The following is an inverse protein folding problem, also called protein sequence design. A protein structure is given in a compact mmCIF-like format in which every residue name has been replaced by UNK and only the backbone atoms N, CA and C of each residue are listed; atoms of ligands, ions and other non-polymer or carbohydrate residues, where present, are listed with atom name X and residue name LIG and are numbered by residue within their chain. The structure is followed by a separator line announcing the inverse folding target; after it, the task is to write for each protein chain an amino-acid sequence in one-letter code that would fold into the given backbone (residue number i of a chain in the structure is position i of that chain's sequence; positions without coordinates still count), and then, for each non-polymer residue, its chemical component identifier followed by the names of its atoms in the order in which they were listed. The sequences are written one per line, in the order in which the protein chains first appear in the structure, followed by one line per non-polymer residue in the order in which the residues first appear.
data_IF_407827194620
#
_entry.id   IF_407827194620
#
_cell.length_a   1.000
_cell.length_b   1.000
_cell.length_c   1.000
_cell.angle_alpha   90.00
_cell.angle_beta   90.00
_cell.angle_gamma   90.00
#
_symmetry.space_group_name_H-M   'P 1'
#
loop_
_entity.id
_entity.type
_entity.pdbx_description
1 polymer ?
#
# COMPACT_ATOMS: atom_id res chain seq x y z
N UNK A 1 18.50 3.91 -15.45
CA UNK A 1 17.59 3.92 -14.11
C UNK A 1 16.21 4.71 -13.75
N UNK A 2 15.25 4.42 -14.00
CA UNK A 2 13.94 5.07 -13.72
C UNK A 2 12.82 4.53 -13.16
N UNK A 3 11.53 5.50 -12.65
CA UNK A 3 10.90 5.02 -11.50
C UNK A 3 9.58 4.89 -12.22
N UNK A 4 8.28 4.43 -12.28
CA UNK A 4 7.18 4.57 -12.72
C UNK A 4 5.95 3.90 -11.49
N UNK A 5 5.12 5.45 -11.30
CA UNK A 5 3.94 5.01 -10.06
C UNK A 5 2.85 4.33 -10.49
N UNK A 6 1.77 3.98 -10.11
CA UNK A 6 0.49 3.52 -10.10
C UNK A 6 0.12 3.62 -8.48
N UNK A 7 -1.50 4.88 -8.98
CA UNK A 7 -1.82 4.73 -7.88
C UNK A 7 -3.55 4.21 -7.94
N UNK A 8 -4.11 3.89 -6.69
CA UNK A 8 -4.95 3.46 -6.52
C UNK A 8 -5.76 3.75 -5.46
N UNK A 9 -7.34 3.88 -4.84
CA UNK A 9 -7.69 3.92 -3.83
C UNK A 9 -8.79 3.47 -3.57
N UNK A 10 -9.16 2.76 -2.17
CA UNK A 10 -9.58 1.60 -1.47
C UNK A 10 -10.92 2.32 -0.21
N UNK A 11 -12.39 1.60 -0.10
CA UNK A 11 -12.71 2.43 1.08
C UNK A 11 -12.81 0.98 1.87
N UNK A 12 -12.23 1.52 3.50
CA UNK A 12 -12.40 0.64 4.25
C UNK A 12 -12.84 1.13 5.44
N UNK A 13 -13.45 0.18 6.37
CA UNK A 13 -13.16 0.48 7.60
C UNK A 13 -12.60 0.11 8.42
N UNK A 14 -12.35 -0.05 10.27
CA UNK A 14 -11.28 -0.18 11.05
C UNK A 14 -11.94 0.65 12.10
N UNK A 15 -11.03 -0.29 13.28
CA UNK A 15 -11.01 0.07 14.47
C UNK A 15 -9.27 0.35 14.88
N UNK A 16 -9.35 1.59 16.08
CA UNK A 16 -7.73 1.38 16.17
C UNK A 16 -7.40 1.98 17.71
N UNK A 17 -6.86 1.13 18.45
CA UNK A 17 -6.50 1.17 20.16
C UNK A 17 -4.96 2.15 19.91
N UNK A 18 -5.44 3.86 20.20
CA UNK A 18 -4.00 4.54 20.64
C UNK A 18 -4.16 4.55 21.69
N UNK A 19 -2.73 4.69 22.21
CA UNK A 19 -1.87 5.39 23.08
C UNK A 19 -1.82 6.93 23.59
N UNK A 20 -2.90 7.49 23.64
CA UNK A 20 -2.94 8.81 23.57
C UNK A 20 -4.16 9.41 24.56
N UNK A 21 -4.50 10.84 25.21
CA UNK A 21 -5.35 10.96 25.96
C UNK A 21 -6.68 10.82 25.13
N UNK A 22 -7.29 9.80 26.18
CA UNK A 22 -8.58 9.56 26.00
C UNK A 22 -9.48 10.16 24.74
N UNK A 23 -10.15 11.32 25.11
CA UNK A 23 -10.74 12.16 23.85
C UNK A 23 -10.23 12.32 22.66
N UNK A 24 -8.74 12.24 22.37
CA UNK A 24 -8.22 12.16 21.23
C UNK A 24 -8.15 10.29 20.75
N UNK A 25 -8.07 9.06 21.47
CA UNK A 25 -8.50 8.22 21.38
C UNK A 25 -9.68 7.42 20.92
N UNK A 26 -10.54 8.18 21.78
CA UNK A 26 -12.28 7.82 21.87
C UNK A 26 -12.75 7.75 19.94
N UNK A 27 -12.34 8.74 19.66
CA UNK A 27 -13.02 8.24 17.53
C UNK A 27 -12.01 7.18 17.03
N UNK A 28 -11.19 6.70 17.15
CA UNK A 28 -10.62 5.68 16.41
C UNK A 28 -10.98 4.39 16.96
N UNK A 29 -11.07 4.28 18.30
CA UNK A 29 -11.64 2.91 19.36
C UNK A 29 -13.19 2.48 18.69
N UNK A 30 -13.78 3.42 17.96
CA UNK A 30 -15.08 2.89 17.31
C UNK A 30 -15.00 2.60 15.84
N UNK A 31 -15.84 1.86 15.31
CA UNK A 31 -15.78 1.41 13.63
C UNK A 31 -16.05 3.01 13.19
N UNK A 32 -15.04 3.03 12.22
CA UNK A 32 -15.11 4.50 11.43
C UNK A 32 -14.01 4.27 9.96
N UNK A 33 -14.37 4.84 9.06
CA UNK A 33 -13.23 3.71 7.83
C UNK A 33 -12.83 5.74 6.92
N UNK A 34 -12.23 5.19 6.14
CA UNK A 34 -11.54 6.43 5.32
C UNK A 34 -11.47 5.98 3.83
N UNK A 35 -11.69 6.97 2.96
CA UNK A 35 -11.09 6.85 1.89
C UNK A 35 -9.65 6.55 1.64
N UNK A 36 -9.16 5.44 1.40
CA UNK A 36 -7.72 5.38 1.26
C UNK A 36 -7.00 5.63 -0.12
N UNK A 37 -6.06 6.50 0.10
CA UNK A 37 -5.15 7.15 -1.36
C UNK A 37 -3.54 6.02 -1.62
N UNK A 38 -3.30 5.00 -2.16
CA UNK A 38 -2.54 4.08 -2.25
C UNK A 38 -1.66 4.37 -3.58
N UNK A 39 -0.17 4.26 -3.44
CA UNK A 39 0.43 4.08 -4.41
C UNK A 39 1.62 3.07 -4.65
N UNK A 40 2.04 2.27 -5.85
CA UNK A 40 3.26 1.74 -5.80
C UNK A 40 4.01 2.04 -7.08
N UNK A 41 5.44 2.37 -6.49
CA UNK A 41 6.60 2.75 -7.39
C UNK A 41 6.87 1.49 -7.44
N UNK A 42 7.44 1.48 -8.45
CA UNK A 42 8.61 0.23 -8.91
C UNK A 42 9.83 1.39 -9.77
N UNK A 43 10.87 0.25 -9.76
CA UNK A 43 12.08 1.38 -10.30
C UNK A 43 13.08 0.16 -11.20
N UNK A 44 13.56 0.57 -11.84
CA UNK A 44 14.63 -0.78 -12.88
C UNK A 44 14.98 0.12 -14.36
N UNK A 45 15.96 -0.29 -15.26
CA UNK A 45 15.76 -0.16 -16.36
C UNK A 45 14.93 -0.45 -17.06
N UNK A 46 15.02 0.60 -18.08
CA UNK A 46 13.84 0.14 -19.37
C UNK A 46 14.53 -1.19 -20.08
N UNK A 47 13.69 -1.82 -20.34
CA UNK A 47 13.83 -3.32 -21.64
C UNK A 47 14.02 -2.89 -22.90
N UNK A 48 15.33 -3.23 -23.36
CA UNK A 48 15.80 -2.74 -24.40
C UNK A 48 14.84 -3.35 -25.92
N UNK A 49 14.07 -4.24 -25.36
CA UNK A 49 13.26 -4.67 -26.67
C UNK A 49 11.93 -3.90 -26.78
N UNK A 50 11.20 -3.50 -25.63
CA UNK A 50 9.90 -3.41 -25.07
C UNK A 50 10.54 -1.62 -24.38
N UNK A 51 11.21 -1.02 -24.22
CA UNK A 51 11.72 0.20 -23.75
C UNK A 51 10.61 0.23 -22.70
N UNK A 52 10.60 -0.29 -21.62
CA UNK A 52 9.37 -0.33 -20.48
C UNK A 52 10.06 -0.62 -19.30
N UNK A 53 9.85 -0.12 -18.10
CA UNK A 53 10.59 -1.13 -16.54
C UNK A 53 9.75 -2.01 -16.35
N UNK A 54 8.16 -1.80 -16.73
CA UNK A 54 7.45 -2.81 -16.24
C UNK A 54 6.18 -2.36 -17.80
N UNK A 55 5.27 -3.31 -18.19
CA UNK A 55 4.17 -3.13 -18.84
C UNK A 55 3.42 -2.28 -17.47
N UNK A 56 2.11 -1.05 -17.61
CA UNK A 56 1.21 -0.93 -16.29
C UNK A 56 -0.26 -1.50 -16.20
N UNK A 57 -0.25 -1.93 -17.47
CA UNK A 57 -1.25 -3.43 -17.45
C UNK A 57 -1.05 -4.42 -16.67
N UNK A 58 0.12 -4.79 -17.01
CA UNK A 58 0.71 -6.00 -15.59
C UNK A 58 0.10 -5.37 -13.95
N UNK A 59 0.84 -4.34 -13.81
CA UNK A 59 1.16 -3.63 -12.57
C UNK A 59 -0.51 -3.38 -11.94
N UNK A 60 -1.43 -2.34 -12.76
CA UNK A 60 -2.70 -2.77 -13.03
C UNK A 60 -3.20 -3.61 -12.21
N UNK A 61 -3.20 -5.04 -12.97
CA UNK A 61 -3.65 -6.19 -13.02
C UNK A 61 -3.26 -6.75 -11.32
N UNK A 62 -2.41 -6.33 -11.32
CA UNK A 62 -1.32 -7.18 -9.34
C UNK A 62 -2.35 -6.29 -8.43
N UNK A 63 -2.13 -4.85 -8.88
CA UNK A 63 -3.15 -4.03 -7.86
C UNK A 63 -4.48 -4.39 -7.51
N UNK A 64 -4.69 -4.37 -8.54
CA UNK A 64 -6.32 -5.14 -8.41
C UNK A 64 -6.87 -6.51 -7.22
N UNK A 65 -5.85 -7.29 -7.66
CA UNK A 65 -6.20 -8.69 -6.92
C UNK A 65 -5.62 -7.99 -4.85
N UNK A 66 -5.21 -6.70 -5.13
CA UNK A 66 -4.67 -6.41 -3.66
C UNK A 66 -5.69 -5.74 -3.58
N UNK A 67 -6.27 -4.91 -3.99
CA UNK A 67 -7.30 -4.10 -4.31
C UNK A 67 -8.91 -4.47 -3.38
N UNK A 68 -8.95 -5.44 -4.37
CA UNK A 68 -10.16 -6.69 -3.73
C UNK A 68 -10.44 -7.17 -2.36
N UNK A 69 -8.60 -7.38 -1.60
CA UNK A 69 -8.55 -7.76 -0.26
C UNK A 69 -8.69 -6.50 0.88
N UNK A 70 -8.79 -5.32 0.03
CA UNK A 70 -8.90 -4.27 0.73
C UNK A 70 -10.47 -3.33 0.64
N UNK A 71 -10.76 -3.12 -0.28
CA UNK A 71 -12.08 -2.64 -0.46
C UNK A 71 -13.45 -2.92 -0.30
N UNK A 72 -13.89 -2.18 0.32
CA UNK A 72 -15.34 -2.39 1.28
C UNK A 72 -15.24 -3.99 2.15
N UNK A 73 -14.46 -3.54 2.87
CA UNK A 73 -13.81 -4.66 4.13
C UNK A 73 -13.37 -4.17 5.03
N UNK A 74 -13.74 -4.90 6.39
CA UNK A 74 -13.30 -4.56 7.57
C UNK A 74 -11.98 -4.67 7.87
N UNK A 75 -10.61 -3.60 8.18
CA UNK A 75 -9.66 -3.86 7.62
C UNK A 75 -9.13 -5.10 8.95
N UNK A 76 -9.71 -5.14 9.83
CA UNK A 76 -9.00 -5.88 11.51
C UNK A 76 -9.62 -7.09 11.35
N UNK A 77 -10.25 -7.52 10.10
CA UNK A 77 -10.41 -8.65 9.55
C UNK A 77 -9.56 -9.54 8.28
N UNK A 78 -8.78 -8.61 7.80
CA UNK A 78 -7.94 -8.86 6.75
C UNK A 78 -6.72 -10.07 7.15
N UNK A 79 -6.61 -11.16 6.46
CA UNK A 79 -5.89 -12.28 6.85
C UNK A 79 -4.20 -11.58 6.62
N UNK A 80 -3.56 -11.20 7.31
CA UNK A 80 -1.97 -11.03 7.62
C UNK A 80 -1.86 -9.15 7.18
N UNK A 81 -2.72 -9.14 7.47
CA UNK A 81 -2.75 -6.91 7.84
C UNK A 81 -2.22 -6.48 9.09
N UNK A 82 -2.53 -7.18 9.93
CA UNK A 82 -2.31 -6.83 11.62
C UNK A 82 -3.00 -5.58 11.96
N UNK A 83 -2.47 -4.80 12.68
CA UNK A 83 -3.06 -3.94 13.09
C UNK A 83 -3.80 -2.89 12.02
N UNK A 84 -4.54 -2.46 11.49
CA UNK A 84 -4.79 -1.53 10.54
C UNK A 84 -4.36 -0.25 10.28
N UNK A 85 -3.39 0.49 10.43
CA UNK A 85 -2.22 1.44 10.25
C UNK A 85 -1.78 1.59 9.08
N UNK A 86 -1.34 2.88 8.69
CA UNK A 86 -0.68 3.17 7.48
C UNK A 86 0.34 2.48 6.75
N UNK A 87 1.36 2.11 7.98
CA UNK A 87 2.44 1.78 7.94
C UNK A 87 2.04 -0.14 7.51
N UNK A 88 1.52 -0.72 8.21
CA UNK A 88 1.25 -2.01 7.75
C UNK A 88 0.09 -1.78 6.70
N UNK A 89 -0.60 -0.99 6.64
CA UNK A 89 -1.37 -1.16 4.90
C UNK A 89 0.15 -1.51 3.95
N UNK A 90 1.01 -0.30 4.40
CA UNK A 90 2.16 -0.63 3.14
C UNK A 90 2.73 -1.59 3.23
N UNK A 91 3.07 -2.11 4.10
CA UNK A 91 3.96 -3.13 4.00
C UNK A 91 2.98 -4.34 3.61
N UNK A 92 1.83 -4.45 4.26
CA UNK A 92 0.71 -5.48 3.60
C UNK A 92 0.51 -5.64 1.76
N UNK A 93 0.27 -4.31 1.35
CA UNK A 93 0.22 -3.98 -0.17
C UNK A 93 1.73 -4.32 -0.88
N UNK A 94 2.63 -3.92 -0.15
CA UNK A 94 4.03 -4.26 -0.55
C UNK A 94 4.03 -6.06 -1.02
N UNK A 95 3.64 -6.93 0.38
CA UNK A 95 4.08 -8.29 0.62
C UNK A 95 3.06 -9.38 -0.16
N UNK A 96 2.14 -8.51 -0.50
CA UNK A 96 0.71 -9.18 -1.51
C UNK A 96 1.49 -9.28 -3.03
N UNK A 97 1.87 -7.87 -3.62
CA UNK A 97 2.50 -7.57 -4.56
C UNK A 97 3.77 -8.48 -4.88
N UNK A 98 5.20 -8.60 -4.16
CA UNK A 98 6.02 -8.81 -4.33
C UNK A 98 5.91 -10.35 -4.83
N UNK A 99 5.08 -11.11 -4.80
CA UNK A 99 4.79 -12.15 -5.43
C UNK A 99 4.67 -12.77 -6.85
N UNK A 100 4.54 -11.05 -7.49
CA UNK A 100 4.15 -10.84 -8.79
C UNK A 100 5.01 -9.44 -9.58
N UNK A 101 5.70 -8.64 -8.75
CA UNK A 101 5.90 -7.56 -8.78
C UNK A 101 7.56 -7.11 -8.56
N UNK A 102 8.58 -8.16 -8.67
CA UNK A 102 9.68 -8.04 -7.78
C UNK A 102 10.35 -7.39 -7.94
N UNK A 103 10.04 -5.76 -8.47
CA UNK A 103 11.06 -4.52 -8.18
C UNK A 103 10.27 -3.20 -7.72
N UNK A 104 9.74 -3.53 -6.55
CA UNK A 104 8.79 -2.34 -5.47
C UNK A 104 9.53 -1.43 -4.99
N UNK A 105 9.99 -0.48 -5.56
CA UNK A 105 10.52 1.10 -4.98
C UNK A 105 10.13 1.14 -3.93
N UNK A 106 9.08 1.41 -3.73
CA UNK A 106 7.66 2.12 -2.60
C UNK A 106 6.68 1.94 -2.10
N UNK A 107 6.12 1.44 -1.52
CA UNK A 107 4.44 1.89 -1.35
C UNK A 107 4.42 2.61 -0.78
N UNK A 108 3.23 3.95 -0.83
CA UNK A 108 2.80 4.83 -0.19
C UNK A 108 1.24 4.60 0.04
N UNK A 109 0.35 4.71 1.39
CA UNK A 109 -0.83 5.18 1.52
C UNK A 109 -0.70 5.90 2.77
N UNK A 110 -2.24 6.98 1.61
CA UNK A 110 -2.58 8.20 3.14
C UNK A 110 -4.02 8.44 2.81
N UNK A 111 -4.34 8.87 3.28
CA UNK A 111 -5.73 9.73 3.44
C UNK A 111 -6.10 11.28 3.20
N UNK A 112 -6.53 11.79 2.03
CA UNK A 112 -6.16 12.73 1.76
C UNK A 112 -7.02 14.20 2.77
N UNK A 113 -8.45 13.67 3.03
CA UNK A 113 -8.89 14.40 4.07
C UNK A 113 -8.86 14.64 5.21
N UNK A 114 -7.39 13.88 5.80
CA UNK A 114 -6.60 13.98 6.90
C UNK A 114 -5.79 14.70 6.51
N UNK A 115 -4.98 14.40 5.03
CA UNK A 115 -3.59 14.71 4.96
C UNK A 115 -2.37 14.09 5.52
N UNK A 116 -2.67 12.73 6.08
CA UNK A 116 -1.80 11.92 6.63
C UNK A 116 -1.14 10.71 5.54
N UNK A 117 -0.28 10.51 5.80
CA UNK A 117 0.55 9.66 4.61
C UNK A 117 1.85 8.72 5.19
N UNK A 118 1.74 7.61 4.98
CA UNK A 118 2.92 7.04 5.13
C UNK A 118 3.46 6.13 4.07
N UNK A 119 5.17 5.99 3.75
CA UNK A 119 5.31 5.39 2.55
C UNK A 119 6.95 4.93 3.49
N UNK A 120 5.91 3.25 2.87
CA UNK A 120 6.99 2.45 2.79
C UNK A 120 8.28 1.93 2.12
N UNK A 121 9.50 1.81 2.11
CA UNK A 121 10.65 1.50 1.03
C UNK A 121 11.51 0.41 1.55
N UNK A 122 11.43 -0.90 1.24
CA UNK A 122 11.93 -2.01 1.39
C UNK A 122 13.71 -1.69 0.72
N UNK A 123 14.22 -2.26 1.84
CA UNK A 123 15.54 -2.39 1.86
C UNK A 123 15.86 -3.62 0.21
N UNK A 124 16.22 -2.64 -0.95
CA UNK A 124 16.47 -3.68 -1.87
C UNK A 124 17.67 -4.80 -1.53
N UNK A 125 17.92 -5.95 -1.79
CA UNK A 125 18.76 -6.55 -1.10
C UNK A 125 19.77 -6.29 -2.43
N UNK A 126 20.95 -6.02 -1.91
CA UNK A 126 21.65 -5.78 -3.33
C UNK A 126 22.11 -6.52 -4.02
N UNK A 127 21.43 -6.77 -5.10
CA UNK A 127 21.42 -8.09 -6.01
C UNK A 127 22.73 -8.34 -6.97
N UNK A 128 23.54 -7.11 -6.50
CA UNK A 128 24.96 -7.30 -7.03
C UNK A 128 25.76 -8.51 -6.61
N UNK A 129 25.93 -9.43 -6.76
CA UNK A 129 26.45 -10.95 -6.81
C UNK A 129 26.78 -12.00 -8.04
#
# INVERSE_FOLDING_TARGET
MFELSQSFYFESAHTLRRQVERNEADGSRRVHGHTYTAEVTVRGDADPATGMVVDLALLRAAIATVREQLDHHFLDEVPGLGLPTLENLCRFIHERLLTTVPAIASVSVGRQSSGDRCTFRPVLADRRR
#
